data_IF_690105493811
#
_entry.id   IF_690105493811
#
_cell.length_a   1.000
_cell.length_b   1.000
_cell.length_c   1.000
_cell.angle_alpha   90.00
_cell.angle_beta   90.00
_cell.angle_gamma   90.00
#
_symmetry.space_group_name_H-M   'P 1'
#
loop_
_entity.id
_entity.type
_entity.pdbx_description
1 polymer ?
#
# COMPACT_ATOMS: atom_id res chain seq x y z
N UNK A 1 8.43 -1.29 -9.26
CA UNK A 1 8.31 -0.71 -10.52
C UNK A 1 8.63 -1.79 -11.84
N UNK A 2 7.94 -1.25 -12.49
CA UNK A 2 8.52 -2.25 -13.70
C UNK A 2 8.19 -1.41 -15.01
N UNK A 3 9.62 -1.38 -15.65
CA UNK A 3 9.91 -1.24 -16.89
C UNK A 3 9.15 -1.71 -18.17
N UNK A 4 9.57 -1.40 -19.38
CA UNK A 4 8.72 -2.34 -20.39
C UNK A 4 9.02 -3.44 -20.72
N UNK A 5 8.11 -4.35 -20.78
CA UNK A 5 7.87 -5.94 -20.82
C UNK A 5 9.14 -6.03 -21.99
N UNK A 6 9.98 -7.21 -21.45
CA UNK A 6 11.50 -6.99 -22.40
C UNK A 6 10.01 -8.76 -23.53
N UNK A 7 10.61 -8.46 -24.88
CA UNK A 7 10.19 -8.96 -26.24
C UNK A 7 11.34 -10.22 -26.07
N UNK A 8 10.75 -11.39 -25.94
CA UNK A 8 11.66 -12.38 -26.15
C UNK A 8 12.12 -13.01 -27.84
N UNK A 9 12.50 -13.56 -28.35
CA UNK A 9 13.13 -14.03 -29.72
C UNK A 9 11.79 -14.77 -30.29
N UNK A 10 10.46 -15.48 -29.64
CA UNK A 10 9.89 -16.58 -29.81
C UNK A 10 8.25 -15.62 -29.91
N UNK A 11 8.32 -14.43 -29.39
CA UNK A 11 7.50 -13.47 -29.81
C UNK A 11 6.60 -13.16 -28.10
N UNK A 12 7.32 -13.75 -27.15
CA UNK A 12 6.48 -13.57 -25.66
C UNK A 12 7.01 -12.40 -25.08
N UNK A 13 6.74 -12.12 -23.75
CA UNK A 13 6.68 -10.71 -23.24
C UNK A 13 6.94 -11.07 -21.96
N UNK A 14 8.09 -10.61 -21.25
CA UNK A 14 7.98 -11.03 -19.64
C UNK A 14 8.14 -9.62 -18.64
N UNK A 15 7.62 -9.34 -17.48
CA UNK A 15 7.91 -8.15 -17.11
C UNK A 15 8.42 -8.55 -16.08
N UNK A 16 9.66 -8.17 -15.76
CA UNK A 16 10.62 -8.19 -14.42
C UNK A 16 10.42 -6.85 -14.08
N UNK A 17 10.41 -6.93 -12.75
CA UNK A 17 10.45 -5.76 -11.67
C UNK A 17 12.08 -5.35 -11.49
N UNK A 18 12.30 -4.48 -12.00
CA UNK A 18 13.48 -3.43 -11.84
C UNK A 18 13.99 -3.04 -10.52
N UNK A 19 13.26 -2.92 -9.87
CA UNK A 19 13.68 -2.37 -8.77
C UNK A 19 12.40 -2.44 -7.53
N UNK A 20 12.82 -2.55 -6.47
CA UNK A 20 11.76 -3.02 -4.95
C UNK A 20 12.46 -1.71 -4.24
N UNK A 21 10.79 -0.80 -3.67
CA UNK A 21 11.04 0.25 -2.50
C UNK A 21 11.24 -0.34 -1.05
N UNK A 22 12.25 0.28 -0.40
CA UNK A 22 12.52 -0.34 1.05
C UNK A 22 12.27 0.64 1.65
N UNK A 23 11.24 0.53 2.67
CA UNK A 23 10.81 1.49 3.58
C UNK A 23 12.16 1.50 4.80
N UNK A 24 12.41 2.84 4.61
CA UNK A 24 13.60 3.37 5.80
C UNK A 24 13.65 2.76 7.32
N UNK A 25 12.25 2.82 7.83
CA UNK A 25 11.77 2.69 8.61
C UNK A 25 11.75 1.31 9.49
N UNK A 26 11.39 0.35 8.38
CA UNK A 26 11.03 -0.86 8.48
C UNK A 26 12.07 -2.40 7.87
N UNK A 27 12.62 -1.31 6.90
CA UNK A 27 13.68 -2.27 5.97
C UNK A 27 12.95 -3.21 4.77
N UNK A 28 11.17 -3.31 5.43
CA UNK A 28 10.13 -4.03 4.30
C UNK A 28 10.21 -3.17 3.56
N UNK A 29 9.31 -4.15 2.27
CA UNK A 29 8.36 -3.41 1.43
C UNK A 29 6.61 -3.83 1.27
N UNK A 30 5.98 -2.78 0.51
CA UNK A 30 4.26 -3.27 0.60
C UNK A 30 3.97 -3.89 -0.56
N UNK A 31 5.16 -3.92 -1.94
CA UNK A 31 5.18 -4.49 -3.02
C UNK A 31 4.58 -5.97 -2.84
N UNK A 32 3.54 -6.55 -3.60
CA UNK A 32 2.40 -7.93 -3.30
C UNK A 32 1.84 -8.10 -2.44
N UNK A 33 1.89 -7.86 -0.81
CA UNK A 33 0.90 -7.37 0.00
C UNK A 33 0.11 -6.57 0.45
N UNK A 34 0.78 -5.19 -0.17
CA UNK A 34 -0.18 -4.24 0.01
C UNK A 34 0.17 -3.29 1.24
N UNK A 35 -0.58 -2.52 1.49
CA UNK A 35 -0.49 -1.62 3.09
C UNK A 35 -1.31 -1.64 3.84
N UNK A 36 -1.10 -3.02 4.75
CA UNK A 36 -1.91 -3.09 6.11
C UNK A 36 -2.68 -1.49 6.75
N UNK A 37 -3.97 -1.43 7.29
CA UNK A 37 -4.45 -0.23 7.36
C UNK A 37 -4.16 -0.51 9.11
N UNK A 38 -4.24 0.56 9.73
CA UNK A 38 -3.81 0.42 11.76
C UNK A 38 -5.40 0.35 12.23
N UNK A 39 -6.46 0.86 11.35
CA UNK A 39 -7.77 0.67 11.87
C UNK A 39 -8.53 0.14 10.48
N UNK A 40 -9.75 -0.50 10.80
CA UNK A 40 -10.42 -1.18 9.71
C UNK A 40 -11.07 0.08 9.36
N UNK A 41 -11.38 0.11 8.39
CA UNK A 41 -12.15 1.41 7.49
C UNK A 41 -13.52 1.31 7.29
N UNK A 42 -13.72 0.14 7.34
CA UNK A 42 -15.73 -0.44 7.07
C UNK A 42 -15.74 -0.04 5.18
N UNK A 43 -17.11 0.38 5.55
CA UNK A 43 -17.88 0.81 4.12
C UNK A 43 -17.51 2.82 4.31
N UNK A 44 -17.34 3.24 5.15
CA UNK A 44 -17.14 4.38 5.66
C UNK A 44 -15.61 4.87 6.41
N UNK A 45 -14.68 4.63 5.58
CA UNK A 45 -13.54 4.78 6.17
C UNK A 45 -13.28 6.20 6.27
N UNK A 46 -14.05 7.24 6.10
CA UNK A 46 -14.18 8.61 6.49
C UNK A 46 -14.78 8.95 7.88
N UNK A 47 -15.87 8.67 7.64
CA UNK A 47 -16.28 8.96 9.14
C UNK A 47 -15.74 7.93 10.24
N UNK A 48 -15.10 6.90 10.06
CA UNK A 48 -14.45 6.45 11.29
C UNK A 48 -12.88 7.10 11.75
N UNK A 49 -12.51 7.88 10.29
CA UNK A 49 -11.06 8.28 10.77
C UNK A 49 -11.62 9.83 11.29
N UNK A 50 -12.65 10.31 11.19
CA UNK A 50 -12.97 11.44 12.27
C UNK A 50 -13.60 11.20 13.24
N UNK A 51 -13.96 10.08 13.58
CA UNK A 51 -14.57 9.75 15.17
C UNK A 51 -12.90 9.22 15.83
N UNK A 52 -12.03 8.53 15.45
CA UNK A 52 -10.68 8.06 15.74
C UNK A 52 -9.80 9.74 15.79
N UNK A 53 -10.11 10.65 15.57
CA UNK A 53 -9.25 11.85 15.36
C UNK A 53 -10.42 12.54 16.53
N UNK A 54 -11.41 12.48 16.97
CA UNK A 54 -11.84 13.44 18.01
C UNK A 54 -11.90 13.21 19.31
N UNK A 55 -11.87 14.58 20.03
CA UNK A 55 -10.95 14.64 21.35
C UNK A 55 -12.33 13.93 22.18
N UNK A 56 -11.07 13.46 23.46
CA UNK A 56 -12.67 12.62 23.92
C UNK A 56 -13.55 13.48 24.66
N UNK A 57 -15.01 12.89 24.61
CA UNK A 57 -15.89 13.89 25.13
C UNK A 57 -15.71 14.50 26.77
N UNK A 58 -15.79 15.60 26.75
CA UNK A 58 -15.82 16.39 28.30
C UNK A 58 -16.59 15.95 28.41
N UNK A 59 -16.72 14.93 29.71
CA UNK A 59 -17.13 14.53 30.85
C UNK A 59 -17.57 16.01 31.85
N UNK A 60 -18.72 16.67 31.17
CA UNK A 60 -18.91 17.77 32.14
C UNK A 60 -20.33 17.91 32.47
#
# INVERSE_FOLDING_TARGET
MFDDPVLLPDGYQISVPDRQPIRLRTGGNGERTGVAPHAAGGDDPLSIARQLLAPPKSSR
#
